data_IF_401490624378
#
_entry.id   IF_401490624378
#
_cell.length_a   1.000
_cell.length_b   1.000
_cell.length_c   1.000
_cell.angle_alpha   90.00
_cell.angle_beta   90.00
_cell.angle_gamma   90.00
#
_symmetry.space_group_name_H-M   'P 1'
#
loop_
_entity.id
_entity.type
_entity.pdbx_description
1 polymer ?
#
# COMPACT_ATOMS: atom_id res chain seq x y z
N UNK A 1 -3.40 9.08 -9.80
CA UNK A 1 -4.79 8.29 -9.71
C UNK A 1 -5.62 8.97 -9.63
N UNK A 2 -7.04 7.97 -9.25
CA UNK A 2 -8.09 8.07 -8.01
C UNK A 2 -7.75 7.05 -6.96
N UNK A 3 -8.12 7.24 -6.15
CA UNK A 3 -8.48 6.45 -4.77
C UNK A 3 -8.38 5.29 -5.02
N UNK A 4 -9.26 4.79 -6.09
CA UNK A 4 -9.79 3.56 -6.22
C UNK A 4 -8.48 2.75 -7.45
N UNK A 5 -8.22 4.11 -7.99
CA UNK A 5 -6.96 3.53 -9.24
C UNK A 5 -5.52 3.01 -7.86
N UNK A 6 -5.74 4.18 -6.82
CA UNK A 6 -4.23 3.53 -6.27
C UNK A 6 -4.48 2.51 -5.20
N UNK A 7 -5.29 2.07 -5.07
CA UNK A 7 -5.98 1.48 -3.73
C UNK A 7 -5.66 -0.17 -4.87
N UNK A 8 -6.19 -0.45 -5.90
CA UNK A 8 -5.94 -1.35 -6.93
C UNK A 8 -4.56 -1.55 -7.47
N UNK A 9 -4.02 -0.37 -7.54
CA UNK A 9 -2.24 -0.86 -7.54
C UNK A 9 -1.11 -1.49 -6.47
N UNK A 10 -2.01 -0.78 -4.91
CA UNK A 10 -1.22 -1.11 -4.12
C UNK A 10 -1.92 -2.71 -3.85
N UNK A 11 -3.18 -2.92 -3.95
CA UNK A 11 -3.39 -4.64 -3.86
C UNK A 11 -2.44 -5.15 -5.16
N UNK A 12 -2.74 -5.19 -5.96
CA UNK A 12 -2.01 -5.97 -7.28
C UNK A 12 -0.32 -5.82 -6.91
N UNK A 13 0.24 -4.88 -6.56
CA UNK A 13 1.55 -5.24 -6.12
C UNK A 13 1.93 -5.71 -4.64
N UNK A 14 1.06 -5.71 -3.80
CA UNK A 14 1.56 -6.28 -2.66
C UNK A 14 0.93 -7.80 -2.83
N UNK A 15 0.35 -8.61 -3.91
CA UNK A 15 -0.01 -9.61 -3.84
C UNK A 15 1.52 -10.30 -4.84
N UNK A 16 2.07 -9.52 -5.50
CA UNK A 16 2.92 -10.14 -6.60
C UNK A 16 4.13 -9.55 -5.59
N UNK A 17 4.23 -9.30 -4.54
CA UNK A 17 5.31 -8.94 -3.66
C UNK A 17 5.34 -10.04 -3.08
N UNK A 18 4.56 -10.96 -2.46
CA UNK A 18 3.73 -11.55 -1.25
C UNK A 18 4.12 -13.08 -2.43
N UNK A 19 3.62 -13.08 -3.37
CA UNK A 19 3.93 -14.82 -4.26
C UNK A 19 5.64 -14.65 -4.73
N UNK A 20 6.52 -13.30 -4.50
CA UNK A 20 7.98 -13.24 -5.31
C UNK A 20 8.12 -13.79 -3.59
N UNK A 21 8.22 -12.95 -2.52
CA UNK A 21 8.72 -14.23 -1.86
C UNK A 21 8.51 -15.32 -1.20
N UNK A 22 6.94 -15.89 -1.92
CA UNK A 22 6.50 -17.54 -1.40
C UNK A 22 7.83 -17.74 -2.53
N UNK A 23 8.03 -17.90 -3.66
CA UNK A 23 8.89 -18.08 -4.91
C UNK A 23 10.10 -18.39 -4.34
N UNK A 24 10.87 -17.04 -3.78
CA UNK A 24 12.54 -16.55 -3.59
C UNK A 24 12.81 -17.73 -2.50
N UNK A 25 11.79 -18.30 -1.23
CA UNK A 25 12.02 -19.18 -0.01
C UNK A 25 12.54 -20.63 -1.21
N UNK A 26 12.19 -21.11 -2.01
CA UNK A 26 12.69 -22.41 -2.75
C UNK A 26 13.98 -21.65 -3.73
N UNK A 27 13.82 -20.77 -4.40
CA UNK A 27 14.31 -20.33 -5.70
C UNK A 27 15.30 -18.87 -4.96
N UNK A 28 15.88 -19.00 -3.83
CA UNK A 28 17.21 -17.85 -3.66
C UNK A 28 18.18 -17.32 -4.56
N UNK A 29 18.55 -17.83 -5.38
CA UNK A 29 19.13 -17.11 -6.24
C UNK A 29 19.12 -16.92 -7.50
N UNK A 30 17.91 -17.12 -7.93
CA UNK A 30 16.75 -16.30 -9.10
C UNK A 30 16.96 -14.81 -9.08
N UNK A 31 17.68 -14.32 -9.82
CA UNK A 31 18.27 -13.35 -10.07
C UNK A 31 17.24 -12.38 -10.70
N UNK A 32 16.59 -12.89 -11.23
CA UNK A 32 15.16 -12.00 -12.47
C UNK A 32 13.84 -12.29 -11.26
N UNK A 33 13.58 -13.41 -10.80
CA UNK A 33 12.87 -13.18 -9.29
C UNK A 33 12.83 -12.21 -8.22
N UNK A 34 14.32 -12.01 -7.89
CA UNK A 34 14.65 -11.04 -7.04
C UNK A 34 14.03 -9.40 -7.79
N UNK A 35 15.22 -9.50 -9.19
CA UNK A 35 14.36 -7.84 -9.85
C UNK A 35 13.25 -7.89 -9.65
N UNK A 36 12.30 -8.70 -9.97
CA UNK A 36 10.96 -8.68 -10.13
C UNK A 36 10.47 -8.04 -8.80
N UNK A 37 11.30 -8.99 -7.36
CA UNK A 37 10.01 -8.02 -6.11
C UNK A 37 10.69 -6.90 -5.68
N UNK A 38 11.63 -6.44 -6.00
CA UNK A 38 12.10 -5.14 -5.81
C UNK A 38 11.21 -4.05 -7.05
N UNK A 39 10.86 -4.27 -8.01
CA UNK A 39 10.40 -3.42 -9.18
C UNK A 39 8.81 -3.36 -8.08
N UNK A 40 8.46 -4.65 -7.73
CA UNK A 40 6.62 -4.67 -7.23
C UNK A 40 6.91 -4.16 -6.08
N UNK A 41 7.69 -3.94 -5.36
CA UNK A 41 8.24 -3.62 -3.70
C UNK A 41 8.38 -2.05 -3.92
N UNK A 42 9.03 -1.62 -4.79
CA UNK A 42 8.87 -0.06 -5.60
C UNK A 42 7.69 0.85 -5.41
N UNK A 43 7.07 -0.06 -6.50
CA UNK A 43 5.69 0.14 -6.90
C UNK A 43 4.71 0.60 -5.84
N UNK A 44 4.60 -0.63 -5.05
CA UNK A 44 3.97 -1.08 -3.86
C UNK A 44 3.94 0.63 -2.95
N UNK A 45 5.45 0.94 -2.75
CA UNK A 45 6.06 2.09 -1.82
C UNK A 45 5.19 3.27 -2.57
N UNK A 46 5.82 3.23 -3.63
CA UNK A 46 5.91 4.51 -4.13
C UNK A 46 3.86 5.04 -4.49
N UNK A 47 3.19 3.74 -4.21
CA UNK A 47 1.13 3.80 -4.24
C UNK A 47 1.13 4.28 -3.00
N UNK A 48 1.67 3.73 -1.75
CA UNK A 48 1.09 4.02 -0.72
C UNK A 48 1.55 5.08 0.05
N UNK A 49 2.71 5.85 -0.45
CA UNK A 49 2.99 6.87 -0.24
C UNK A 49 2.24 8.20 -1.23
N UNK A 50 1.90 7.90 -2.47
CA UNK A 50 0.93 8.76 -3.20
C UNK A 50 -0.32 8.82 -2.19
N UNK A 51 -1.25 7.52 -1.46
CA UNK A 51 -2.04 7.41 -1.41
C UNK A 51 -1.90 8.23 -0.02
N UNK A 52 -1.02 7.63 0.71
CA UNK A 52 -1.09 8.37 2.30
C UNK A 52 -1.10 9.60 1.86
N UNK A 53 -0.41 10.60 1.20
CA UNK A 53 -0.10 12.07 1.09
C UNK A 53 -1.72 12.41 0.65
N UNK A 54 -2.41 11.86 -0.10
CA UNK A 54 -3.71 12.63 -0.35
C UNK A 54 -5.10 11.66 0.08
N UNK A 55 -5.07 10.87 0.60
CA UNK A 55 -5.89 10.18 1.45
C UNK A 55 -5.95 9.68 2.77
N UNK A 56 -4.46 10.12 3.29
CA UNK A 56 -3.94 9.85 4.93
C UNK A 56 -3.70 8.37 4.58
N UNK A 57 -2.76 7.95 6.02
CA UNK A 57 -2.32 6.94 6.16
C UNK A 57 -3.34 5.81 5.96
N UNK A 58 -2.61 4.65 5.28
CA UNK A 58 -3.26 3.52 5.05
C UNK A 58 -2.95 2.17 6.28
N UNK A 59 -1.42 2.24 6.69
CA UNK A 59 -1.05 1.63 7.94
C UNK A 59 -0.41 3.03 8.65
N UNK A 60 -0.25 2.21 9.85
CA UNK A 60 0.70 3.48 11.09
C UNK A 60 2.05 3.52 10.60
N UNK A 61 2.69 3.11 9.66
CA UNK A 61 3.97 3.09 9.62
C UNK A 61 4.06 4.17 8.17
N UNK A 62 2.73 4.47 7.68
CA UNK A 62 2.50 5.09 6.62
C UNK A 62 2.38 7.11 7.13
N UNK A 63 1.96 7.12 8.26
CA UNK A 63 1.91 8.54 8.66
C UNK A 63 3.28 9.02 8.88
N UNK A 64 2.56 10.67 8.43
CA UNK A 64 3.94 11.37 8.20
C UNK A 64 3.66 12.10 9.56
N UNK A 65 4.40 12.07 10.51
CA UNK A 65 4.09 13.14 11.25
C UNK A 65 5.50 14.14 11.80
N UNK A 66 6.08 14.48 10.77
CA UNK A 66 6.80 15.11 10.49
C UNK A 66 6.43 17.21 9.87
N UNK A 67 4.97 16.73 9.78
CA UNK A 67 4.33 18.35 9.27
C UNK A 67 2.71 18.48 9.30
N UNK A 68 2.17 17.59 10.82
CA UNK A 68 0.68 17.64 10.95
C UNK A 68 0.62 17.87 12.42
N UNK A 69 0.00 18.93 12.68
CA UNK A 69 -0.08 19.26 14.32
C UNK A 69 -1.39 18.30 14.69
N UNK A 70 -1.80 17.27 14.06
CA UNK A 70 -2.75 16.51 14.28
C UNK A 70 -2.28 14.76 13.81
N UNK A 71 -2.76 13.87 15.02
CA UNK A 71 -2.98 12.34 14.68
C UNK A 71 -3.48 11.87 13.86
N UNK A 72 -3.16 12.02 12.36
CA UNK A 72 -3.98 12.18 10.91
C UNK A 72 -4.59 10.42 11.09
N UNK A 73 -4.04 9.13 11.54
CA UNK A 73 -3.76 8.03 11.88
C UNK A 73 -5.57 7.98 12.62
N UNK A 74 -5.86 8.71 13.24
CA UNK A 74 -7.59 8.50 14.16
C UNK A 74 -8.23 9.84 13.54
N UNK A 75 -8.32 10.01 12.74
CA UNK A 75 -9.15 10.91 11.76
C UNK A 75 -9.63 10.12 10.38
N UNK A 76 -9.16 9.10 10.59
CA UNK A 76 -9.97 8.56 9.00
C UNK A 76 -11.05 7.97 9.53
N UNK A 77 -12.06 7.85 8.62
CA UNK A 77 -13.57 6.42 9.03
C UNK A 77 -13.22 5.23 9.12
N UNK A 78 -13.49 5.28 10.29
CA UNK A 78 -13.45 3.07 10.47
C UNK A 78 -13.84 2.56 9.52
N UNK A 79 -13.50 1.39 9.12
CA UNK A 79 -13.98 0.38 8.62
C UNK A 79 -15.39 0.36 8.73
N UNK A 80 -15.71 0.22 9.82
CA UNK A 80 -17.52 0.29 11.00
C UNK A 80 -18.05 1.59 10.36
N UNK A 81 -17.37 2.51 10.45
CA UNK A 81 -18.34 3.76 10.44
C UNK A 81 -18.99 4.23 8.63
N UNK A 82 -18.34 3.61 8.32
CA UNK A 82 -18.82 3.11 6.72
C UNK A 82 -20.35 3.13 6.81
N UNK A 83 -21.76 3.80 7.08
CA UNK A 83 -22.88 3.69 7.13
C UNK A 83 -23.11 3.51 5.60
N UNK A 84 -23.73 2.55 5.19
CA UNK A 84 -23.80 2.12 3.84
C UNK A 84 -24.55 3.04 2.80
N UNK A 85 -24.18 3.98 2.28
CA UNK A 85 -25.16 4.92 1.12
C UNK A 85 -23.78 4.92 -0.13
N UNK A 86 -23.70 4.20 -1.43
CA UNK A 86 -23.09 4.62 -2.16
C UNK A 86 -21.80 3.86 -1.88
N UNK A 87 -21.83 2.56 -2.75
CA UNK A 87 -20.76 1.67 -3.06
C UNK A 87 -20.79 2.16 -4.27
N UNK A 88 -19.57 2.78 -5.12
CA UNK A 88 -18.95 3.35 -6.03
C UNK A 88 -19.50 2.50 -7.26
#
# INVERSE_FOLDING_TARGET
>A
MTKCQLMDTINQSSFAVDEMILYLDTHPDDADAMAYFQKQACVRRAAMKEYAARFGPLTVDSVDDTCSDTWEWMKQPWPWEITRKGRC
#
